data_IF_343495759013
#
_entry.id   IF_343495759013
#
_cell.length_a   1.000
_cell.length_b   1.000
_cell.length_c   1.000
_cell.angle_alpha   90.00
_cell.angle_beta   90.00
_cell.angle_gamma   90.00
#
_symmetry.space_group_name_H-M   'P 1'
#
loop_
_entity.id
_entity.type
_entity.pdbx_description
1 polymer ?
#
# COMPACT_ATOMS: atom_id res chain seq x y z
N UNK A 1 37.56 -58.11 62.18
CA UNK A 1 37.98 -57.42 63.31
C UNK A 1 39.16 -57.13 64.03
N UNK A 2 40.51 -55.83 64.26
CA UNK A 2 39.91 -54.86 64.71
C UNK A 2 40.65 -53.86 62.99
N UNK A 3 40.18 -52.51 62.68
CA UNK A 3 39.85 -51.20 63.37
C UNK A 3 40.92 -50.13 63.24
N UNK A 4 41.07 -49.37 62.56
CA UNK A 4 39.68 -48.63 62.75
C UNK A 4 40.18 -46.54 62.10
N UNK A 5 39.71 -45.68 61.20
CA UNK A 5 39.64 -44.27 60.93
C UNK A 5 41.00 -44.12 60.55
N UNK A 6 40.60 -42.95 59.82
CA UNK A 6 39.67 -41.63 59.77
C UNK A 6 40.34 -41.01 58.54
N UNK A 7 38.96 -40.04 57.99
CA UNK A 7 38.48 -38.91 57.20
C UNK A 7 39.79 -37.91 56.92
N UNK A 8 39.74 -37.23 55.39
CA UNK A 8 39.88 -36.10 54.94
C UNK A 8 40.93 -34.97 55.18
N UNK A 9 41.38 -34.08 54.13
CA UNK A 9 41.12 -33.33 54.09
C UNK A 9 42.08 -32.79 53.18
N UNK A 10 41.83 -31.52 52.17
CA UNK A 10 42.64 -30.28 51.68
C UNK A 10 43.57 -30.44 51.11
N UNK A 11 44.29 -29.97 50.01
CA UNK A 11 43.73 -29.05 48.88
C UNK A 11 44.51 -28.96 47.93
N UNK A 12 43.64 -28.60 46.76
CA UNK A 12 44.78 -27.44 45.93
C UNK A 12 43.40 -26.71 44.56
N UNK A 13 42.76 -25.56 44.53
CA UNK A 13 41.95 -25.06 43.47
C UNK A 13 42.99 -25.04 42.35
N UNK A 14 42.16 -25.34 41.09
CA UNK A 14 42.17 -24.53 40.34
C UNK A 14 40.87 -24.15 39.10
N UNK A 15 40.49 -22.67 39.39
CA UNK A 15 39.15 -22.75 38.86
C UNK A 15 39.10 -22.52 37.15
N UNK A 16 38.57 -22.98 36.83
CA UNK A 16 38.30 -23.03 35.31
C UNK A 16 37.38 -21.26 35.15
N UNK A 17 37.65 -20.78 34.42
CA UNK A 17 36.43 -19.40 34.01
C UNK A 17 35.40 -19.84 33.20
N UNK A 18 34.24 -20.42 33.44
CA UNK A 18 33.08 -20.41 32.50
C UNK A 18 33.15 -19.01 31.60
N UNK A 19 34.07 -19.11 30.51
CA UNK A 19 33.29 -18.14 28.92
C UNK A 19 33.02 -18.75 28.64
N UNK A 20 32.01 -18.08 28.22
CA UNK A 20 30.31 -18.59 27.24
C UNK A 20 30.99 -18.99 26.15
N UNK A 21 30.98 -20.57 25.39
CA UNK A 21 31.45 -20.96 23.94
C UNK A 21 31.08 -20.32 23.32
N UNK A 22 31.72 -19.52 21.83
CA UNK A 22 31.24 -19.22 20.89
C UNK A 22 29.99 -20.42 20.22
N UNK A 23 28.99 -20.18 19.60
CA UNK A 23 28.37 -21.83 18.88
C UNK A 23 28.96 -21.83 17.80
N UNK A 24 29.75 -23.43 17.49
CA UNK A 24 30.50 -23.76 16.55
C UNK A 24 29.89 -23.40 15.28
N UNK A 25 31.21 -23.05 14.57
CA UNK A 25 30.86 -21.90 12.96
C UNK A 25 30.03 -23.44 11.88
N UNK A 26 29.97 -24.42 12.21
CA UNK A 26 29.06 -24.87 11.82
C UNK A 26 27.61 -25.13 11.78
N UNK A 27 27.32 -24.31 12.60
CA UNK A 27 25.69 -23.95 13.22
C UNK A 27 25.51 -22.38 12.76
N UNK A 28 26.02 -21.76 12.59
CA UNK A 28 26.28 -20.67 11.76
C UNK A 28 26.04 -20.56 10.39
N UNK A 29 26.93 -21.48 9.82
CA UNK A 29 26.82 -21.64 8.45
C UNK A 29 25.74 -22.33 8.08
N UNK A 30 25.10 -23.11 8.89
CA UNK A 30 24.06 -23.76 8.55
C UNK A 30 22.63 -23.23 8.77
N UNK A 31 22.87 -21.99 9.69
CA UNK A 31 21.32 -21.10 9.95
C UNK A 31 21.48 -19.82 8.68
N UNK A 32 22.63 -19.47 8.08
CA UNK A 32 23.02 -18.23 7.02
C UNK A 32 22.86 -19.32 5.68
N UNK A 33 22.51 -20.52 5.48
CA UNK A 33 22.57 -21.46 4.71
C UNK A 33 21.02 -21.59 4.37
N UNK A 34 19.99 -21.61 5.52
CA UNK A 34 18.26 -21.88 5.73
C UNK A 34 17.93 -20.11 5.80
N UNK A 35 18.14 -19.08 5.85
CA UNK A 35 17.71 -18.04 5.73
C UNK A 35 17.39 -17.61 4.23
N UNK A 36 15.83 -17.36 4.31
CA UNK A 36 15.41 -17.37 3.05
C UNK A 36 15.84 -15.80 2.72
N UNK A 37 15.89 -15.06 1.44
CA UNK A 37 16.30 -13.77 0.79
C UNK A 37 15.20 -12.56 1.42
N UNK A 38 13.63 -13.20 1.53
CA UNK A 38 13.11 -11.91 2.58
C UNK A 38 13.39 -12.29 4.30
N UNK A 39 13.62 -13.20 5.13
CA UNK A 39 13.88 -13.11 6.38
C UNK A 39 14.80 -12.22 6.68
N UNK A 40 15.99 -12.13 5.76
CA UNK A 40 17.44 -11.29 4.91
C UNK A 40 16.60 -9.89 5.30
N UNK A 41 16.31 -9.64 4.50
CA UNK A 41 15.52 -8.72 4.63
C UNK A 41 15.01 -7.53 5.20
N UNK A 42 13.78 -8.54 6.07
CA UNK A 42 13.86 -8.19 7.43
C UNK A 42 14.27 -7.90 8.44
N UNK A 43 15.32 -8.79 8.83
CA UNK A 43 16.08 -8.81 9.63
C UNK A 43 17.59 -7.50 9.75
N UNK A 44 17.24 -7.21 8.34
CA UNK A 44 18.00 -5.77 8.04
C UNK A 44 17.14 -4.52 8.12
N UNK A 45 16.33 -4.56 7.88
CA UNK A 45 15.08 -3.41 8.02
C UNK A 45 14.79 -3.46 9.60
N UNK A 46 14.77 -4.44 10.20
CA UNK A 46 14.93 -3.96 11.75
C UNK A 46 16.48 -3.76 12.50
N UNK A 47 17.58 -4.01 11.94
CA UNK A 47 18.36 -3.08 12.33
C UNK A 47 18.57 -2.26 12.08
N UNK A 48 18.33 -1.62 10.40
CA UNK A 48 18.21 -0.34 10.41
C UNK A 48 17.45 0.30 11.06
N UNK A 49 16.02 0.25 11.46
CA UNK A 49 15.58 1.18 12.23
C UNK A 49 15.87 1.08 13.66
N UNK A 50 16.61 0.26 14.42
CA UNK A 50 17.32 0.23 15.46
C UNK A 50 18.63 0.93 15.64
N UNK A 51 19.40 1.01 14.75
CA UNK A 51 20.61 2.08 14.11
C UNK A 51 19.92 3.42 14.16
N UNK A 52 18.85 4.11 13.76
CA UNK A 52 18.40 5.02 12.99
C UNK A 52 17.96 5.45 14.20
N UNK A 53 16.97 5.05 15.16
CA UNK A 53 16.62 5.14 16.48
C UNK A 53 17.74 5.81 17.77
N UNK A 54 18.51 4.48 17.55
CA UNK A 54 19.35 4.98 18.48
C UNK A 54 20.33 6.16 18.08
N UNK A 55 20.33 6.27 17.38
CA UNK A 55 20.96 7.31 16.69
C UNK A 55 20.30 8.78 16.76
N UNK A 56 19.13 8.87 16.81
CA UNK A 56 18.41 10.10 17.46
C UNK A 56 18.36 10.25 18.82
N UNK A 57 17.86 9.36 19.12
CA UNK A 57 17.47 9.33 20.74
C UNK A 57 18.63 9.00 22.15
N UNK A 58 20.31 8.05 21.43
CA UNK A 58 20.88 7.97 22.40
C UNK A 58 20.32 6.34 22.98
N UNK A 59 19.62 6.11 22.61
CA UNK A 59 19.46 4.82 23.50
C UNK A 59 18.08 3.79 22.18
N UNK A 60 18.63 2.37 22.75
CA UNK A 60 18.25 1.51 21.55
C UNK A 60 16.84 0.43 22.39
N UNK A 61 16.12 0.79 21.42
CA UNK A 61 14.63 -0.58 21.46
C UNK A 61 14.74 -1.05 20.54
N UNK A 62 14.32 -2.19 21.14
CA UNK A 62 14.12 -3.47 19.86
C UNK A 62 12.94 -3.17 19.17
N UNK A 63 12.97 -3.25 17.39
CA UNK A 63 12.13 -3.53 16.70
C UNK A 63 11.76 -4.68 15.94
N UNK A 64 10.82 -4.62 15.84
CA UNK A 64 10.01 -5.59 15.76
C UNK A 64 9.05 -5.68 13.79
N UNK A 65 9.16 -6.66 13.40
CA UNK A 65 8.86 -7.01 11.89
C UNK A 65 7.25 -6.40 11.75
N UNK A 66 7.38 -5.83 10.72
CA UNK A 66 5.92 -4.94 10.37
C UNK A 66 5.60 -5.73 8.53
N UNK A 67 4.69 -6.06 8.16
CA UNK A 67 4.32 -5.88 6.74
C UNK A 67 5.21 -4.96 5.94
N UNK A 68 6.19 -4.73 5.30
CA UNK A 68 6.88 -4.19 4.16
C UNK A 68 7.79 -3.39 4.86
N UNK A 69 8.11 -3.45 6.24
CA UNK A 69 8.38 -2.93 7.24
C UNK A 69 9.18 -3.09 8.17
N UNK A 70 9.76 -2.08 9.31
CA UNK A 70 9.99 -2.09 11.05
C UNK A 70 9.58 -1.51 11.80
N UNK A 71 9.66 -1.46 13.05
CA UNK A 71 8.51 -0.81 14.13
C UNK A 71 9.05 -1.25 15.21
N UNK A 72 9.05 -0.28 16.06
CA UNK A 72 9.41 -0.03 17.36
C UNK A 72 8.89 0.96 18.52
N UNK A 73 8.35 0.54 19.74
CA UNK A 73 8.15 1.45 20.36
C UNK A 73 8.85 2.26 21.51
N UNK A 74 9.33 3.72 21.36
CA UNK A 74 10.29 4.32 22.54
C UNK A 74 9.82 4.52 23.45
N UNK A 75 10.39 4.58 24.81
CA UNK A 75 9.66 5.01 25.86
C UNK A 75 10.05 6.76 25.93
N UNK A 76 8.54 7.84 25.89
CA UNK A 76 8.64 8.88 25.82
C UNK A 76 9.04 9.52 27.19
N UNK A 77 8.00 9.35 27.60
CA UNK A 77 7.74 9.83 29.56
C UNK A 77 6.97 8.85 30.00
N UNK A 78 7.37 8.80 31.39
CA UNK A 78 6.28 8.30 32.53
C UNK A 78 5.80 9.49 33.37
N UNK A 79 4.70 8.98 33.78
CA UNK A 79 3.70 9.94 34.14
C UNK A 79 2.87 9.26 34.77
N UNK A 80 3.72 9.04 36.46
CA UNK A 80 3.03 8.20 37.37
C UNK A 80 3.61 6.72 37.06
N UNK A 81 2.17 5.41 37.19
CA UNK A 81 2.39 4.18 36.76
C UNK A 81 2.20 4.18 34.94
N UNK A 82 1.84 4.93 34.19
CA UNK A 82 1.74 5.11 32.56
C UNK A 82 3.15 5.39 32.05
N UNK A 83 3.71 4.54 30.87
CA UNK A 83 4.47 5.22 30.46
C UNK A 83 3.55 4.97 29.03
N UNK A 84 3.94 6.01 28.37
CA UNK A 84 3.36 6.77 26.53
C UNK A 84 4.92 6.47 25.94
N UNK A 85 4.96 5.95 24.47
CA UNK A 85 5.65 5.54 24.00
C UNK A 85 5.23 6.33 22.97
N UNK A 86 6.80 6.55 21.81
CA UNK A 86 6.70 7.34 20.68
C UNK A 86 7.07 6.31 19.48
N UNK A 87 6.00 5.55 18.62
CA UNK A 87 6.23 4.88 17.62
C UNK A 87 7.14 5.19 16.62
N UNK A 88 7.93 4.51 16.18
CA UNK A 88 9.27 4.86 15.21
C UNK A 88 8.40 3.45 14.12
N UNK A 89 8.27 3.94 12.76
CA UNK A 89 8.12 2.81 11.89
C UNK A 89 8.63 3.25 10.49
N UNK A 90 9.84 2.17 10.18
CA UNK A 90 10.96 2.03 8.83
C UNK A 90 9.72 1.46 7.81
N UNK A 91 9.51 2.39 7.24
CA UNK A 91 8.57 2.27 5.63
C UNK A 91 9.39 1.49 4.35
N UNK A 92 9.88 0.70 4.07
CA UNK A 92 10.43 0.30 2.95
C UNK A 92 9.94 -0.27 1.63
N UNK A 93 9.25 -1.77 1.47
CA UNK A 93 8.65 -2.06 0.10
C UNK A 93 7.56 -1.43 -0.49
N UNK A 94 6.65 -0.64 0.47
CA UNK A 94 5.75 0.06 -0.66
C UNK A 94 5.48 1.28 0.56
N UNK A 95 6.55 2.27 0.44
CA UNK A 95 5.96 3.70 1.70
C UNK A 95 5.00 4.28 1.01
N UNK A 96 4.43 4.50 -0.61
CA UNK A 96 3.27 4.83 -0.78
C UNK A 96 2.10 4.27 -0.51
N UNK A 97 2.08 3.16 0.18
CA UNK A 97 0.59 2.52 1.36
C UNK A 97 1.25 1.66 2.61
N UNK A 98 1.79 2.83 3.48
CA UNK A 98 2.73 2.22 4.69
C UNK A 98 2.21 3.43 6.00
N UNK A 99 1.77 4.20 5.08
CA UNK A 99 0.53 5.19 6.21
C UNK A 99 -0.58 4.57 7.49
N UNK A 100 -0.96 4.11 6.86
CA UNK A 100 -2.01 3.37 7.59
C UNK A 100 -1.65 2.37 8.20
N UNK A 101 -0.95 1.68 7.34
CA UNK A 101 -0.85 0.05 8.58
C UNK A 101 0.19 0.64 9.57
N UNK A 102 1.03 1.57 9.51
CA UNK A 102 2.07 2.39 10.84
C UNK A 102 1.16 2.80 11.91
N UNK A 103 0.02 3.77 11.77
CA UNK A 103 -1.15 4.07 12.42
C UNK A 103 -2.07 2.98 13.02
N UNK A 104 -2.43 2.01 12.44
CA UNK A 104 -2.60 1.06 13.18
C UNK A 104 -1.96 0.02 13.92
N UNK A 105 -0.58 -0.03 13.76
CA UNK A 105 0.48 -0.53 14.71
C UNK A 105 0.12 0.26 15.37
N UNK A 106 0.64 1.51 15.82
CA UNK A 106 0.83 2.53 16.89
C UNK A 106 -0.17 2.59 17.44
N UNK A 107 -1.81 2.54 16.99
CA UNK A 107 -2.63 2.75 17.92
C UNK A 107 -2.90 1.68 19.03
N UNK A 108 -2.52 0.35 18.42
CA UNK A 108 -2.63 -1.17 18.67
C UNK A 108 -1.71 -1.32 19.88
N UNK A 109 -0.68 -0.24 19.78
CA UNK A 109 0.69 0.10 21.06
C UNK A 109 0.45 1.06 22.11
N UNK A 110 -1.28 1.84 22.03
CA UNK A 110 -1.08 3.07 22.72
C UNK A 110 -0.35 3.98 22.36
N UNK A 111 0.56 4.23 21.48
CA UNK A 111 1.36 5.18 21.68
C UNK A 111 0.93 6.72 20.98
N UNK A 112 1.61 7.69 21.84
CA UNK A 112 1.00 9.23 21.42
C UNK A 112 1.16 9.68 20.26
N UNK A 113 2.50 9.24 19.22
CA UNK A 113 2.57 10.03 18.47
C UNK A 113 3.24 9.07 17.52
N UNK A 114 3.59 9.20 16.23
CA UNK A 114 4.39 8.62 14.87
C UNK A 114 5.50 8.90 14.85
N UNK A 115 6.30 8.44 14.47
CA UNK A 115 7.66 8.86 13.37
C UNK A 115 7.90 7.80 12.66
N UNK A 116 7.68 8.37 10.98
CA UNK A 116 7.48 7.36 10.21
C UNK A 116 8.68 8.16 9.37
N UNK A 117 9.69 6.81 8.83
CA UNK A 117 10.63 6.85 8.26
C UNK A 117 10.22 6.26 7.14
N UNK A 118 11.27 6.85 5.79
CA UNK A 118 10.98 6.52 4.93
C UNK A 118 11.97 6.85 3.60
N UNK A 119 12.87 6.35 2.59
CA UNK A 119 13.80 6.87 1.82
C UNK A 119 12.88 7.06 0.50
N UNK A 120 11.53 6.83 0.01
CA UNK A 120 11.06 7.57 -1.39
C UNK A 120 9.62 7.67 -0.63
N UNK A 121 8.77 8.39 -1.84
CA UNK A 121 7.59 8.91 -0.71
C UNK A 121 7.51 9.48 0.30
N UNK A 122 7.80 10.26 0.63
CA UNK A 122 8.37 10.87 1.95
C UNK A 122 7.50 12.59 1.88
N UNK A 123 7.36 13.03 0.91
CA UNK A 123 6.49 14.31 0.13
C UNK A 123 5.04 13.92 0.88
N UNK A 124 4.76 12.71 -0.04
CA UNK A 124 2.96 12.22 0.13
C UNK A 124 2.74 11.70 1.51
N UNK A 125 3.84 11.10 2.21
CA UNK A 125 3.67 10.56 3.55
C UNK A 125 3.46 12.02 4.26
N UNK A 126 4.15 12.77 4.60
CA UNK A 126 4.13 13.79 5.06
C UNK A 126 3.35 15.00 4.59
N UNK A 127 2.21 15.12 3.55
CA UNK A 127 0.88 15.74 2.98
C UNK A 127 -0.11 14.52 3.65
N UNK A 128 -0.01 13.34 3.65
CA UNK A 128 -1.36 12.74 4.57
C UNK A 128 -1.19 13.00 5.86
N UNK A 129 0.04 13.21 6.29
CA UNK A 129 0.22 13.12 7.69
C UNK A 129 -0.79 14.36 8.73
N UNK A 130 -0.31 15.47 7.72
CA UNK A 130 -1.07 16.48 7.95
C UNK A 130 -2.38 16.83 8.60
N UNK A 131 -3.44 15.57 7.63
CA UNK A 131 -4.52 15.15 7.79
C UNK A 131 -5.17 14.75 9.44
N UNK A 132 -4.19 14.05 9.78
CA UNK A 132 -4.80 13.60 11.45
C UNK A 132 -4.43 14.06 12.53
N UNK A 133 -5.43 13.88 13.78
CA UNK A 133 -5.03 14.60 14.83
C UNK A 133 -3.69 13.95 15.40
N UNK A 134 -3.85 12.80 15.36
CA UNK A 134 -2.23 12.13 16.12
C UNK A 134 -1.16 13.15 15.35
N UNK A 135 0.00 13.43 16.54
CA UNK A 135 1.42 13.65 15.88
C UNK A 135 1.82 12.54 15.02
N UNK A 136 2.08 13.00 13.78
CA UNK A 136 2.79 12.37 12.97
C UNK A 136 4.34 13.32 12.08
N UNK A 137 5.31 12.73 12.69
CA UNK A 137 5.97 13.27 12.09
C UNK A 137 7.22 12.23 11.34
N UNK A 138 7.09 12.55 9.45
CA UNK A 138 8.20 12.07 8.66
C UNK A 138 9.43 12.37 8.24
N UNK A 139 9.99 11.63 8.11
CA UNK A 139 11.59 11.26 8.17
C UNK A 139 12.14 10.87 6.99
N UNK A 140 12.53 11.97 5.63
CA UNK A 140 13.45 11.13 4.86
C UNK A 140 14.78 10.47 5.59
N UNK A 141 15.25 9.50 4.83
CA UNK A 141 15.97 8.66 5.55
C UNK A 141 17.06 8.62 4.39
N UNK A 142 18.31 9.48 4.74
CA UNK A 142 19.24 9.58 3.69
C UNK A 142 20.78 8.66 4.70
N UNK A 143 20.95 7.43 4.29
CA UNK A 143 21.80 6.66 4.92
C UNK A 143 21.42 6.70 6.40
N UNK A 144 22.71 7.39 7.20
CA UNK A 144 21.93 7.17 8.63
C UNK A 144 21.46 8.57 9.21
N UNK A 145 21.17 9.88 8.14
CA UNK A 145 20.62 10.89 8.60
C UNK A 145 18.78 10.54 8.41
N UNK A 146 18.33 11.57 9.51
CA UNK A 146 16.48 11.53 9.52
C UNK A 146 16.66 12.87 9.07
N UNK A 147 16.11 13.02 8.06
CA UNK A 147 15.91 14.50 7.78
C UNK A 147 14.10 15.18 7.94
N UNK A 148 13.90 15.90 8.28
CA UNK A 148 12.64 16.24 8.46
C UNK A 148 11.67 16.34 7.35
N UNK A 149 11.03 15.49 6.01
CA UNK A 149 9.90 15.57 5.33
C UNK A 149 9.19 16.96 5.10
N UNK A 150 9.04 17.45 3.58
CA UNK A 150 8.54 18.55 3.39
C UNK A 150 6.86 18.22 2.53
N UNK A 151 6.02 18.17 3.35
CA UNK A 151 5.10 18.18 2.09
C UNK A 151 4.42 19.32 1.29
N UNK A 152 4.79 18.58 -0.01
CA UNK A 152 4.18 19.35 -1.61
C UNK A 152 3.24 18.68 -1.96
N UNK A 153 2.43 19.92 -2.97
CA UNK A 153 1.45 19.22 -3.66
C UNK A 153 1.72 17.85 -4.83
N UNK A 154 0.66 16.99 -4.62
CA UNK A 154 0.91 16.06 -5.79
C UNK A 154 1.42 16.97 -7.02
N UNK A 155 2.04 16.45 -8.46
CA UNK A 155 2.32 16.65 -9.42
C UNK A 155 1.17 16.27 -10.29
N UNK A 156 1.06 17.66 -11.28
CA UNK A 156 -0.15 16.99 -12.21
C UNK A 156 0.18 16.05 -12.79
N UNK A 157 -0.43 15.23 -12.96
CA UNK A 157 -0.16 14.00 -14.35
C UNK A 157 -0.21 14.76 -15.43
N UNK A 158 0.62 13.45 -15.94
CA UNK A 158 0.97 14.36 -17.72
C UNK A 158 -0.06 14.30 -18.43
N UNK A 159 -0.49 14.95 -19.48
CA UNK A 159 -1.30 14.69 -20.44
C UNK A 159 -0.80 13.52 -21.37
N UNK A 160 -2.13 13.02 -22.14
CA UNK A 160 -1.83 11.80 -23.03
C UNK A 160 -1.28 12.25 -23.80
N UNK A 161 -0.38 11.54 -24.28
CA UNK A 161 -0.07 11.37 -26.42
C UNK A 161 -1.23 12.05 -26.98
N UNK A 162 -1.11 12.94 -27.96
CA UNK A 162 -2.16 12.98 -29.13
C UNK A 162 -2.34 11.39 -30.13
N UNK A 163 -1.08 10.89 -30.72
CA UNK A 163 -1.24 9.47 -31.17
C UNK A 163 -1.78 8.71 -29.92
N UNK A 164 -1.77 8.58 -29.36
CA UNK A 164 -2.25 7.31 -28.22
C UNK A 164 -3.87 8.23 -28.20
N UNK A 165 -4.22 9.10 -27.90
CA UNK A 165 -5.66 9.26 -28.34
C UNK A 165 -6.20 8.78 -29.30
N UNK A 166 -5.47 8.76 -30.49
CA UNK A 166 -6.37 8.63 -31.69
C UNK A 166 -6.56 7.45 -31.64
N UNK A 167 -6.24 6.19 -30.89
CA UNK A 167 -6.66 4.83 -30.66
C UNK A 167 -7.94 4.89 -29.98
N UNK A 168 -8.27 5.49 -29.04
CA UNK A 168 -9.35 5.88 -28.65
C UNK A 168 -10.47 5.34 -29.22
N UNK A 169 -10.86 5.35 -30.75
CA UNK A 169 -11.64 5.10 -31.51
C UNK A 169 -11.60 3.38 -31.74
N UNK A 170 -10.52 2.91 -31.77
CA UNK A 170 -10.46 1.54 -32.02
C UNK A 170 -10.61 0.95 -30.88
N UNK A 171 -10.73 0.84 -29.15
CA UNK A 171 -10.87 0.66 -27.68
C UNK A 171 -12.54 0.82 -28.09
N UNK A 172 -12.98 1.75 -28.56
CA UNK A 172 -14.68 2.16 -28.18
C UNK A 172 -15.11 0.86 -29.38
N UNK A 173 -14.91 0.86 -30.67
CA UNK A 173 -15.35 0.09 -31.46
C UNK A 173 -15.36 -1.65 -30.83
N UNK A 174 -13.67 -1.85 -30.25
CA UNK A 174 -14.05 -2.84 -29.14
C UNK A 174 -14.65 -3.62 -28.45
N UNK A 175 -15.76 -2.72 -28.13
CA UNK A 175 -16.71 -2.52 -27.06
C UNK A 175 -16.04 -2.26 -25.49
N UNK A 176 -14.74 -2.02 -25.34
CA UNK A 176 -13.89 -1.54 -24.15
C UNK A 176 -14.17 0.20 -23.67
N UNK A 177 -14.45 0.38 -22.63
CA UNK A 177 -14.50 2.07 -22.27
C UNK A 177 -12.70 2.35 -22.69
N UNK A 178 -12.90 3.45 -22.80
CA UNK A 178 -11.75 4.32 -23.49
C UNK A 178 -11.68 4.87 -21.72
N UNK A 179 -10.36 4.72 -20.76
CA UNK A 179 -9.56 5.39 -19.29
C UNK A 179 -8.31 6.01 -19.85
N UNK A 180 -8.14 7.04 -19.17
CA UNK A 180 -6.63 8.13 -19.27
C UNK A 180 -6.62 7.87 -18.41
N UNK A 181 -5.19 7.93 -17.49
CA UNK A 181 -4.67 7.95 -16.18
C UNK A 181 -2.95 8.53 -16.54
N UNK A 182 -2.78 9.16 -15.75
CA UNK A 182 -1.30 9.34 -16.11
C UNK A 182 -0.51 10.09 -17.21
N UNK A 183 -1.37 10.42 -18.54
CA UNK A 183 -1.69 10.20 -19.41
C UNK A 183 -1.05 8.71 -20.73
N UNK A 184 -1.41 7.77 -19.82
CA UNK A 184 -1.80 6.38 -20.20
C UNK A 184 -3.03 6.20 -20.36
N UNK A 185 -3.70 6.02 -21.95
CA UNK A 185 -4.44 5.17 -22.71
C UNK A 185 -4.79 4.10 -22.45
N UNK A 186 -5.69 3.45 -21.97
CA UNK A 186 -6.38 2.33 -21.75
C UNK A 186 -7.54 1.92 -22.01
N UNK A 187 -7.81 0.92 -22.34
CA UNK A 187 -9.07 0.27 -22.79
C UNK A 187 -9.95 -0.77 -21.43
N UNK A 188 -10.97 -0.24 -20.75
CA UNK A 188 -11.38 -1.33 -19.72
C UNK A 188 -12.49 -1.73 -19.54
N UNK A 189 -12.66 -2.93 -18.95
CA UNK A 189 -14.13 -3.72 -18.98
C UNK A 189 -14.99 -3.62 -17.35
N UNK A 190 -15.39 -2.73 -17.15
CA UNK A 190 -16.09 -2.61 -15.92
C UNK A 190 -15.02 -1.94 -14.81
N UNK A 191 -13.98 -1.44 -15.31
CA UNK A 191 -13.04 -1.09 -14.33
C UNK A 191 -11.76 -1.87 -14.49
N UNK A 192 -11.72 -3.12 -14.97
CA UNK A 192 -10.51 -3.64 -15.30
C UNK A 192 -9.96 -3.46 -16.66
N UNK A 193 -8.71 -2.99 -16.67
CA UNK A 193 -7.78 -2.82 -17.82
C UNK A 193 -7.80 -4.29 -18.47
N UNK A 194 -8.17 -4.01 -19.92
CA UNK A 194 -8.12 -4.71 -20.99
C UNK A 194 -6.66 -4.71 -21.98
N UNK A 195 -6.71 -3.36 -22.23
CA UNK A 195 -5.83 -3.02 -23.41
C UNK A 195 -4.74 -1.83 -23.22
N UNK A 196 -3.92 -1.89 -23.46
CA UNK A 196 -2.72 -0.47 -23.19
C UNK A 196 -2.77 -0.26 -24.68
N UNK A 197 -2.13 1.50 -24.95
CA UNK A 197 -1.53 2.08 -26.02
C UNK A 197 -0.21 2.28 -25.28
N UNK A 198 0.36 2.12 -26.39
CA UNK A 198 2.20 2.07 -25.76
C UNK A 198 3.02 2.27 -27.33
N UNK A 199 4.54 3.07 -26.75
CA UNK A 199 5.35 2.98 -27.61
C UNK A 199 5.85 1.65 -28.06
N UNK A 200 5.55 1.28 -29.49
CA UNK A 200 6.50 0.25 -29.80
C UNK A 200 8.27 0.30 -29.25
N UNK A 201 9.04 -0.24 -28.74
CA UNK A 201 10.35 -0.58 -28.03
C UNK A 201 11.13 -0.33 -29.53
N UNK A 202 11.37 -0.82 -31.00
CA UNK A 202 11.90 -1.45 -31.72
C UNK A 202 11.78 0.05 -32.74
N UNK A 203 10.34 0.48 -33.15
CA UNK A 203 10.72 1.61 -34.17
C UNK A 203 9.45 2.71 -33.80
N UNK A 204 9.18 2.69 -32.45
CA UNK A 204 8.68 3.89 -31.79
C UNK A 204 6.88 3.76 -32.24
N UNK A 205 6.38 2.39 -33.24
CA UNK A 205 5.05 2.97 -33.60
C UNK A 205 4.01 2.55 -32.43
N UNK A 206 3.00 3.90 -32.57
CA UNK A 206 1.69 3.80 -31.57
C UNK A 206 1.10 2.38 -31.43
N UNK A 207 0.92 1.64 -30.47
CA UNK A 207 -0.07 0.26 -30.76
C UNK A 207 -0.71 0.34 -29.87
N UNK A 208 -1.71 -0.63 -29.66
CA UNK A 208 -2.80 -1.02 -28.49
C UNK A 208 -2.21 -2.16 -28.28
N UNK A 209 -1.86 -2.80 -26.83
CA UNK A 209 -1.63 -4.00 -26.09
C UNK A 209 -2.53 -4.74 -25.77
N UNK A 210 -2.57 -5.59 -26.53
CA UNK A 210 -4.34 -6.06 -25.49
C UNK A 210 -3.65 -7.32 -24.27
N UNK A 211 -4.46 -7.71 -23.32
CA UNK A 211 -4.43 -8.27 -22.34
C UNK A 211 -4.61 -7.09 -20.89
N UNK A 212 -4.69 -8.60 -19.92
CA UNK A 212 -4.82 -8.33 -18.64
C UNK A 212 -3.49 -8.40 -18.04
N UNK A 213 -3.12 -7.14 -18.30
CA UNK A 213 -1.63 -6.62 -17.46
C UNK A 213 -0.44 -7.07 -17.68
N UNK A 214 0.80 -6.95 -17.77
CA UNK A 214 2.04 -6.94 -18.75
C UNK A 214 2.01 -7.97 -19.08
N UNK A 215 2.58 -9.50 -18.53
CA UNK A 215 2.72 -10.20 -19.03
C UNK A 215 1.65 -11.07 -19.41
N UNK A 216 0.27 -10.94 -19.96
CA UNK A 216 -0.49 -11.34 -20.71
C UNK A 216 -0.72 -10.73 -21.55
N UNK A 217 -0.24 -9.49 -21.85
CA UNK A 217 0.06 -8.39 -23.00
C UNK A 217 1.27 -8.88 -23.81
N UNK A 218 2.44 -9.57 -23.14
CA UNK A 218 3.39 -10.18 -23.79
C UNK A 218 3.20 -11.80 -24.57
N UNK A 219 2.49 -12.17 -23.51
CA UNK A 219 1.89 -13.52 -24.30
C UNK A 219 0.58 -13.37 -25.41
N UNK A 220 0.07 -12.68 -25.51
CA UNK A 220 -0.94 -12.10 -26.57
C UNK A 220 -0.26 -11.93 -27.62
N UNK A 221 0.96 -10.45 -27.65
CA UNK A 221 1.53 -10.09 -28.87
C UNK A 221 2.70 -11.38 -29.52
N UNK A 222 3.23 -12.14 -28.81
CA UNK A 222 3.67 -13.28 -29.44
C UNK A 222 2.78 -14.41 -29.62
N UNK A 223 1.87 -14.82 -29.59
CA UNK A 223 0.16 -15.47 -30.12
C UNK A 223 -0.01 -15.13 -31.70
N UNK A 224 -0.18 -13.81 -31.85
CA UNK A 224 -1.42 -13.35 -32.46
C UNK A 224 -0.30 -11.95 -33.39
N UNK A 225 1.12 -11.92 -33.20
CA UNK A 225 1.75 -11.16 -33.70
C UNK A 225 1.22 -9.27 -33.70
N UNK A 226 1.66 -8.24 -34.35
CA UNK A 226 2.06 -7.39 -33.96
C UNK A 226 0.69 -6.33 -34.43
N UNK A 227 -0.48 -6.54 -35.39
CA UNK A 227 -1.34 -6.19 -35.41
C UNK A 227 -2.65 -7.07 -34.64
N UNK A 228 -2.75 -6.21 -33.24
CA UNK A 228 -4.25 -6.08 -32.63
C UNK A 228 -5.52 -5.46 -33.36
N UNK A 229 -6.51 -6.42 -33.91
CA UNK A 229 -7.84 -6.26 -34.13
C UNK A 229 -8.46 -5.85 -33.73
N UNK A 230 -9.59 -5.00 -34.03
CA UNK A 230 -11.13 -4.85 -33.47
C UNK A 230 -11.28 -5.89 -32.90
N UNK A 231 -11.58 -6.86 -33.44
CA UNK A 231 -12.06 -8.21 -33.06
C UNK A 231 -11.31 -9.14 -32.46
N UNK A 232 -9.87 -8.87 -32.52
CA UNK A 232 -9.03 -9.55 -31.16
C UNK A 232 -9.51 -8.83 -29.86
N UNK A 233 -9.63 -7.26 -29.35
CA UNK A 233 -9.94 -6.73 -28.65
C UNK A 233 -11.32 -7.19 -27.75
N UNK A 234 -11.89 -7.42 -28.91
CA UNK A 234 -14.10 -7.30 -29.06
C UNK A 234 -13.93 -8.67 -28.47
N UNK A 235 -13.13 -9.74 -28.69
CA UNK A 235 -13.46 -10.90 -27.70
C UNK A 235 -12.47 -11.36 -26.87
N UNK A 236 -11.69 -10.74 -26.36
CA UNK A 236 -11.08 -10.02 -24.72
C UNK A 236 -12.45 -9.29 -24.04
N UNK A 237 -12.89 -8.50 -24.87
CA UNK A 237 -13.62 -7.87 -24.17
C UNK A 237 -14.72 -8.58 -23.50
N UNK A 238 -15.21 -9.36 -24.75
CA UNK A 238 -16.58 -10.10 -24.34
C UNK A 238 -16.23 -11.25 -23.64
N UNK A 239 -14.97 -12.01 -23.17
CA UNK A 239 -14.96 -12.59 -22.19
C UNK A 239 -14.66 -12.07 -20.77
N UNK A 240 -13.95 -11.05 -20.99
CA UNK A 240 -13.97 -10.69 -19.52
C UNK A 240 -14.91 -10.10 -18.76
N UNK A 241 -15.93 -9.28 -19.87
CA UNK A 241 -17.24 -8.85 -19.69
C UNK A 241 -18.09 -10.27 -19.20
N UNK A 242 -18.22 -11.06 -19.07
CA UNK A 242 -19.23 -12.38 -19.17
C UNK A 242 -18.35 -12.67 -17.38
N UNK A 243 -17.49 -12.42 -17.42
CA UNK A 243 -16.94 -12.61 -15.95
C UNK A 243 -17.07 -11.30 -14.33
N UNK A 244 -17.17 -10.38 -15.46
CA UNK A 244 -17.40 -8.92 -14.06
C UNK A 244 -18.89 -8.81 -13.88
N UNK A 245 -19.31 -9.58 -13.79
CA UNK A 245 -20.76 -9.18 -13.38
C UNK A 245 -21.12 -9.29 -11.85
N UNK A 246 -22.12 -8.47 -11.65
CA UNK A 246 -22.65 -8.39 -9.81
C UNK A 246 -23.07 -9.75 -9.70
N UNK A 247 -22.67 -10.53 -8.69
CA UNK A 247 -22.61 -11.83 -7.90
C UNK A 247 -22.19 -12.75 -8.99
N UNK A 248 -21.42 -12.64 -9.54
CA UNK A 248 -20.37 -13.81 -10.60
C UNK A 248 -19.68 -14.98 -9.60
N UNK A 249 -19.85 -16.16 -9.87
CA UNK A 249 -19.08 -17.14 -9.42
C UNK A 249 -17.81 -16.67 -9.03
N UNK A 250 -16.84 -16.78 -8.04
CA UNK A 250 -15.40 -16.66 -7.92
C UNK A 250 -14.38 -16.99 -8.83
N UNK A 251 -13.81 -15.97 -9.84
CA UNK A 251 -13.06 -15.91 -10.74
C UNK A 251 -11.96 -14.69 -10.60
N UNK A 252 -10.61 -15.54 -10.77
CA UNK A 252 -9.43 -14.67 -10.97
C UNK A 252 -10.04 -12.99 -11.59
N UNK A 253 -10.75 -13.18 -12.93
CA UNK A 253 -11.05 -11.56 -13.03
C UNK A 253 -11.95 -10.56 -12.90
N UNK A 254 -12.57 -11.63 -11.87
CA UNK A 254 -13.64 -10.64 -10.81
C UNK A 254 -12.95 -10.25 -9.41
N UNK A 255 -11.39 -10.96 -9.08
CA UNK A 255 -10.91 -10.45 -8.11
C UNK A 255 -9.64 -9.28 -8.24
N UNK A 256 -9.77 -9.06 -9.42
CA UNK A 256 -8.67 -8.04 -9.76
C UNK A 256 -9.63 -6.52 -10.01
N UNK A 257 -8.74 -5.40 -9.96
CA UNK A 257 -9.21 -3.98 -9.57
C UNK A 257 -10.71 -3.91 -9.42
N UNK A 258 -10.93 -4.72 -8.10
CA UNK A 258 -12.39 -4.37 -7.36
C UNK A 258 -13.22 -3.54 -6.99
N UNK A 259 -11.80 -2.18 -6.43
CA UNK A 259 -12.31 -0.94 -6.19
C UNK A 259 -12.89 -0.58 -7.47
N UNK A 260 -12.03 -0.31 -8.70
CA UNK A 260 -12.32 0.06 -10.06
C UNK A 260 -14.51 -0.14 -10.17
N UNK A 261 -13.92 -1.68 -9.93
CA UNK A 261 -15.20 -2.55 -10.46
C UNK A 261 -16.71 -2.04 -9.67
N UNK A 262 -16.22 -1.53 -8.16
CA UNK A 262 -17.18 -0.95 -7.46
C UNK A 262 -17.64 0.47 -7.74
N UNK A 263 -16.60 1.01 -8.31
CA UNK A 263 -16.58 2.54 -9.03
C UNK A 263 -17.99 2.63 -10.45
N UNK A 264 -16.94 1.89 -10.99
CA UNK A 264 -18.07 1.41 -12.38
C UNK A 264 -19.78 1.17 -11.86
N UNK A 265 -19.60 0.42 -10.84
CA UNK A 265 -21.17 0.23 -10.29
C UNK A 265 -21.34 1.70 -9.90
N UNK A 266 -20.94 2.27 -9.28
CA UNK A 266 -21.54 4.14 -8.87
C UNK A 266 -22.18 4.80 -9.36
N UNK A 267 -21.05 4.55 -11.03
CA UNK A 267 -21.38 5.43 -12.56
C UNK A 267 -22.74 4.42 -12.79
N UNK A 268 -22.74 3.44 -12.98
CA UNK A 268 -24.08 2.76 -13.59
C UNK A 268 -25.53 3.03 -12.64
N UNK A 269 -25.09 2.89 -11.37
CA UNK A 269 -26.15 2.99 -10.68
C UNK A 269 -25.78 4.17 -9.31
N UNK A 270 -26.03 5.28 -9.49
CA UNK A 270 -25.61 6.46 -8.50
C UNK A 270 -25.76 6.37 -7.06
N UNK A 271 -27.64 5.82 -7.54
CA UNK A 271 -28.05 5.79 -6.54
C UNK A 271 -27.99 4.93 -5.14
N UNK A 272 -26.66 4.00 -5.24
CA UNK A 272 -26.01 2.86 -4.14
C UNK A 272 -25.28 4.01 -3.36
N UNK A 273 -24.51 4.76 -4.01
CA UNK A 273 -23.88 6.34 -3.00
C UNK A 273 -25.21 7.49 -2.65
N UNK A 274 -26.22 7.46 -3.13
CA UNK A 274 -27.31 8.40 -2.29
C UNK A 274 -26.95 9.73 -3.43
N UNK A 275 -26.77 9.41 -4.44
CA UNK A 275 -26.46 10.64 -5.44
C UNK A 275 -26.89 10.67 -6.85
N UNK A 276 -27.00 11.62 -7.74
CA UNK A 276 -27.45 11.32 -8.84
C UNK A 276 -26.61 11.21 -9.85
N UNK A 277 -25.53 11.47 -9.74
CA UNK A 277 -24.18 11.21 -10.94
C UNK A 277 -23.09 10.62 -9.79
N UNK A 278 -21.90 10.11 -10.68
CA UNK A 278 -20.73 10.11 -10.19
C UNK A 278 -19.79 9.88 -11.45
N UNK A 279 -19.08 10.75 -11.08
CA UNK A 279 -17.98 11.19 -12.42
C UNK A 279 -16.50 10.40 -12.23
N UNK A 280 -15.81 9.33 -13.11
CA UNK A 280 -14.59 9.05 -12.44
C UNK A 280 -13.72 10.22 -12.55
N UNK A 281 -12.56 10.12 -11.67
CA UNK A 281 -11.55 10.95 -11.78
C UNK A 281 -10.41 10.17 -11.82
N UNK A 282 -8.92 10.76 -12.45
CA UNK A 282 -7.80 10.47 -12.40
C UNK A 282 -7.21 10.45 -10.62
N UNK A 283 -6.83 9.19 -10.21
CA UNK A 283 -6.16 8.89 -9.05
C UNK A 283 -5.10 10.23 -8.85
N UNK A 284 -4.81 10.27 -7.65
CA UNK A 284 -3.30 10.67 -7.04
C UNK A 284 -2.38 10.49 -7.58
N UNK A 285 -1.69 9.11 -7.68
CA UNK A 285 -1.04 8.04 -7.94
C UNK A 285 -1.21 6.87 -8.53
N UNK A 286 -0.39 6.65 -9.50
CA UNK A 286 -0.42 5.78 -10.89
C UNK A 286 -0.27 4.82 -9.92
N UNK A 287 -1.73 3.90 -10.54
CA UNK A 287 -1.34 2.45 -10.67
C UNK A 287 0.10 1.72 -11.45
N UNK A 288 0.65 0.73 -10.56
CA UNK A 288 1.82 -0.14 -11.09
C UNK A 288 1.42 -1.45 -11.85
N UNK A 289 0.64 -1.66 -11.31
CA UNK A 289 -0.15 -2.87 -11.87
C UNK A 289 -1.68 -3.37 -11.84
N UNK A 290 -2.49 -3.95 -12.64
CA UNK A 290 -3.77 -4.30 -12.50
C UNK A 290 -3.87 -5.54 -11.35
N UNK A 291 -3.09 -6.00 -10.50
CA UNK A 291 -2.95 -6.54 -9.42
C UNK A 291 -3.26 -6.31 -8.29
N UNK A 292 -2.36 -4.51 -8.58
CA UNK A 292 -2.44 -3.80 -7.00
C UNK A 292 -4.01 -3.20 -6.64
N UNK A 293 -4.11 -3.67 -5.85
CA UNK A 293 -5.31 -3.07 -4.64
C UNK A 293 -5.25 -0.99 -4.56
N UNK A 294 -5.24 -0.37 -4.99
CA UNK A 294 -5.08 1.03 -5.27
C UNK A 294 -6.37 1.89 -5.26
N UNK A 295 -6.57 2.29 -4.23
CA UNK A 295 -8.63 2.95 -3.86
C UNK A 295 -8.19 4.09 -5.60
N UNK A 296 -9.50 4.41 -5.81
CA UNK A 296 -9.86 5.12 -6.98
C UNK A 296 -10.66 6.27 -6.16
N UNK A 297 -10.78 7.17 -7.44
CA UNK A 297 -11.59 8.08 -7.09
C UNK A 297 -12.42 8.69 -7.85
N UNK A 298 -13.79 9.35 -7.39
CA UNK A 298 -14.71 10.34 -8.57
C UNK A 298 -15.09 11.27 -7.58
N UNK A 299 -15.87 12.10 -8.50
CA UNK A 299 -16.23 12.85 -7.84
C UNK A 299 -18.17 12.73 -7.93
N UNK A 300 -18.83 13.25 -6.84
CA UNK A 300 -20.62 12.81 -6.81
C UNK A 300 -21.39 14.03 -7.32
N UNK A 301 -22.12 14.22 -7.27
CA UNK A 301 -23.38 15.50 -7.36
C UNK A 301 -24.62 14.50 -7.32
N UNK A 302 -25.23 15.58 -5.92
CA UNK A 302 -26.75 15.51 -5.57
C UNK A 302 -27.18 16.46 -5.89
N UNK A 303 -27.54 16.98 -7.23
CA UNK A 303 -28.51 17.99 -7.56
C UNK A 303 -27.28 19.47 -7.27
N UNK A 304 -28.01 20.00 -6.45
CA UNK A 304 -27.73 21.27 -6.00
C UNK A 304 -26.75 21.91 -4.76
N UNK A 305 -26.62 20.64 -4.42
CA UNK A 305 -25.62 20.52 -3.42
C UNK A 305 -23.98 21.04 -4.09
N UNK A 306 -23.15 21.48 -3.07
CA UNK A 306 -22.07 20.88 -2.83
C UNK A 306 -21.51 19.54 -3.57
N UNK A 307 -20.75 19.55 -4.34
CA UNK A 307 -20.14 17.75 -5.13
C UNK A 307 -19.39 17.37 -3.56
N UNK A 308 -18.96 16.26 -3.52
CA UNK A 308 -18.15 15.48 -2.55
C UNK A 308 -17.04 14.47 -3.75
N UNK A 309 -16.06 14.50 -2.94
CA UNK A 309 -15.40 13.07 -3.25
C UNK A 309 -15.85 11.79 -2.90
N UNK A 310 -15.57 11.20 -4.24
CA UNK A 310 -15.82 9.71 -3.44
C UNK A 310 -14.70 9.32 -3.49
N UNK A 311 -13.89 8.21 -2.68
CA UNK A 311 -12.58 7.41 -2.71
C UNK A 311 -13.29 5.88 -2.40
N UNK A 312 -13.36 5.06 -3.47
CA UNK A 312 -13.54 3.49 -3.77
C UNK A 312 -12.43 2.48 -3.35
N UNK A 313 -12.38 1.64 -2.44
CA UNK A 313 -11.50 0.79 -2.04
C UNK A 313 -12.50 -0.43 -2.23
N UNK A 314 -11.72 -1.71 -2.09
CA UNK A 314 -12.32 -2.80 -1.81
C UNK A 314 -11.03 -3.81 -1.26
N UNK A 315 -11.72 -4.75 -0.61
CA UNK A 315 -11.06 -5.88 0.59
C UNK A 315 -10.71 -4.95 1.39
N UNK A 316 -9.55 -5.85 2.15
CA UNK A 316 -8.63 -5.38 3.56
C UNK A 316 -7.27 -4.10 3.19
N UNK A 317 -7.82 -2.57 3.20
CA UNK A 317 -7.04 -2.00 3.12
C UNK A 317 -6.48 -0.84 3.82
N UNK A 318 -5.40 -0.88 4.88
CA UNK A 318 -5.26 -0.32 5.81
C UNK A 318 -5.30 1.03 5.74
N UNK A 319 -4.26 1.71 4.29
CA UNK A 319 -3.76 2.88 3.72
C UNK A 319 -5.57 3.56 2.61
N UNK A 320 -6.40 2.99 2.76
CA UNK A 320 -7.26 3.43 2.26
C UNK A 320 -7.69 4.64 3.41
N UNK A 321 -7.92 4.98 4.45
CA UNK A 321 -7.90 6.20 5.22
C UNK A 321 -6.97 7.54 4.47
N UNK A 322 -6.12 6.98 4.80
CA UNK A 322 -4.90 7.67 4.13
C UNK A 322 -4.91 8.39 2.65
N UNK A 323 -5.05 7.50 1.63
CA UNK A 323 -5.85 7.75 0.58
C UNK A 323 -6.87 8.94 0.08
N UNK A 324 -7.65 8.93 1.25
CA UNK A 324 -8.54 9.48 1.23
C UNK A 324 -8.17 11.08 1.59
N UNK A 325 -7.98 11.22 2.88
CA UNK A 325 -7.39 12.16 3.04
C UNK A 325 -6.67 13.38 2.39
N UNK A 326 -5.58 12.00 1.44
CA UNK A 326 -4.64 13.10 0.42
C UNK A 326 -5.67 13.40 -0.71
N UNK A 327 -7.35 12.75 -0.88
CA UNK A 327 -7.98 13.46 -1.62
C UNK A 327 -8.74 14.51 -1.58
N UNK A 328 -9.02 14.50 -0.14
CA UNK A 328 -9.48 15.35 0.53
C UNK A 328 -9.14 17.06 0.33
N UNK A 329 -10.34 17.86 -0.23
CA UNK A 329 -9.96 19.41 -0.16
C UNK A 329 -11.31 19.99 0.68
N UNK A 330 -10.53 21.17 1.01
CA UNK A 330 -11.35 22.04 2.33
C UNK A 330 -12.50 22.07 2.06
N UNK A 331 -12.96 22.30 1.13
CA UNK A 331 -14.36 23.17 0.28
C UNK A 331 -15.15 22.18 0.03
N UNK A 332 -14.91 20.74 -0.08
CA UNK A 332 -15.85 19.69 -0.02
C UNK A 332 -15.66 18.18 1.25
N UNK A 333 -16.69 17.91 1.13
CA UNK A 333 -17.00 16.55 1.80
C UNK A 333 -16.23 15.29 1.03
N UNK A 334 -15.47 14.64 2.10
CA UNK A 334 -15.28 13.39 1.00
C UNK A 334 -15.91 12.06 1.83
N UNK A 335 -16.24 10.76 0.92
CA UNK A 335 -16.67 10.01 1.48
C UNK A 335 -15.98 8.63 0.93
N UNK A 336 -15.26 7.53 1.97
CA UNK A 336 -14.61 6.37 1.69
C UNK A 336 -15.90 5.49 1.45
N UNK A 337 -16.02 4.87 0.15
CA UNK A 337 -16.92 3.62 0.07
C UNK A 337 -16.18 2.76 -0.32
N UNK A 338 -16.74 1.16 0.57
CA UNK A 338 -16.07 -0.22 0.58
C UNK A 338 -17.64 -0.96 0.61
N UNK A 339 -17.02 -2.40 0.67
CA UNK A 339 -18.04 -3.33 0.94
C UNK A 339 -18.49 -3.47 2.04
N UNK A 340 -19.16 -3.64 2.18
CA UNK A 340 -19.81 -3.91 4.20
C UNK A 340 -18.87 -5.32 4.84
N UNK A 341 -18.76 -5.79 4.60
CA UNK A 341 -17.73 -7.15 5.12
C UNK A 341 -16.19 -6.41 4.84
N UNK A 342 -15.26 -5.33 4.30
CA UNK A 342 -14.63 -5.14 3.91
C UNK A 342 -14.13 -3.67 5.43
N UNK A 343 -15.63 -3.44 5.99
CA UNK A 343 -15.51 -1.95 6.96
C UNK A 343 -14.93 -2.70 8.51
N UNK A 344 -13.84 -2.32 8.93
CA UNK A 344 -13.20 -3.30 10.08
C UNK A 344 -13.09 -2.06 10.68
N UNK A 345 -12.80 -2.61 12.07
CA UNK A 345 -13.49 -2.09 13.30
C UNK A 345 -11.88 -0.75 13.17
N UNK A 346 -10.66 -1.14 12.64
CA UNK A 346 -9.62 -0.25 12.58
C UNK A 346 -9.42 0.69 11.22
N UNK A 347 -10.42 0.57 10.49
CA UNK A 347 -10.45 1.41 8.90
C UNK A 347 -11.45 2.78 9.96
N UNK A 348 -12.69 2.57 10.93
CA UNK A 348 -13.32 2.96 11.77
C UNK A 348 -12.17 4.10 12.69
N UNK A 349 -11.45 3.47 13.42
CA UNK A 349 -10.64 4.03 14.77
C UNK A 349 -9.44 5.00 13.73
N UNK A 350 -9.06 4.46 12.36
CA UNK A 350 -7.96 5.35 11.92
C UNK A 350 -8.76 6.38 11.03
N UNK A 351 -10.38 6.18 10.63
CA UNK A 351 -10.58 7.30 10.19
C UNK A 351 -11.29 8.53 11.47
N UNK A 352 -11.41 8.11 12.36
CA UNK A 352 -11.70 8.69 13.67
C UNK A 352 -10.42 9.52 14.11
N UNK A 353 -9.28 9.43 13.42
CA UNK A 353 -7.90 10.30 13.39
C UNK A 353 -8.33 11.91 12.71
N UNK A 354 -9.10 11.28 11.59
CA UNK A 354 -8.57 12.79 10.79
C UNK A 354 -9.36 14.39 11.38
N UNK A 355 -8.11 15.36 11.18
CA UNK A 355 -8.29 16.63 11.43
C UNK A 355 -9.98 16.97 10.73
N UNK A 356 -10.31 16.57 9.36
CA UNK A 356 -11.64 16.54 8.62
C UNK A 356 -12.05 15.27 8.59
N UNK A 357 -13.59 15.18 9.04
CA UNK A 357 -14.12 13.93 9.04
C UNK A 357 -14.36 13.55 7.75
N UNK A 358 -14.33 11.96 7.37
CA UNK A 358 -15.11 11.31 5.89
C UNK A 358 -15.96 10.01 6.66
N UNK A 359 -17.20 10.39 5.77
CA UNK A 359 -18.17 9.84 5.88
C UNK A 359 -17.40 8.49 5.53
N UNK A 360 -18.04 7.11 5.87
CA UNK A 360 -17.67 6.04 5.71
C UNK A 360 -19.21 5.08 5.12
N UNK A 361 -18.99 5.08 3.49
CA UNK A 361 -20.57 4.12 2.96
C UNK A 361 -20.23 2.66 2.14
N UNK A 362 -20.81 1.86 3.05
CA UNK A 362 -20.77 0.72 3.14
C UNK A 362 -21.95 0.24 1.47
N UNK A 363 -21.47 -0.26 0.16
CA UNK A 363 -22.10 -0.72 -0.53
C UNK A 363 -22.17 -1.97 -0.84
N UNK A 364 -23.07 -3.19 -1.48
CA UNK A 364 -23.14 -4.64 -1.07
C UNK A 364 -23.43 -4.77 -2.78
#
# INVERSE_FOLDING_TARGET
>A
MPSVLHRQAEARRLRWSRRAVQPPLRLALEEELNTTPSAQREALLRAKLDALVADQLGAAAPATQIPGGAALLAPNQVTGDMVSGDAWVLLDADPEHGLGPALAWALRRGAGRVNVLAERATSQLARRALRFSMPIDVWHVDGRALIPAVAFAPDAPPPARPEHLALGGLITEAGADVAVEHGIVTGEVRGLEVCRVVDRPDDGDVVVEVGIGRHDREAFAMLHGHVPTVDALADVVRQVGAHRVVGAPPHPLNLLARERFLRWRLVAEPSLAGVDRVTPVEPITPRRTVAESVPCAAIADEGSQTPFDLVVTAGVDLDAVAYAADVQRDDRPTRLVLPANDLLAITRDLAGLLTVPIELLTVD
#
